data_IF_860282477592
#
_entry.id   IF_860282477592
#
_cell.length_a   1.000
_cell.length_b   1.000
_cell.length_c   1.000
_cell.angle_alpha   90.00
_cell.angle_beta   90.00
_cell.angle_gamma   90.00
#
_symmetry.space_group_name_H-M   'P 1'
#
loop_
_entity.id
_entity.type
_entity.pdbx_description
1 polymer ?
#
# COMPACT_ATOMS: atom_id res chain seq x y z
N UNK A 1 3.40 -23.39 -21.15
CA UNK A 1 2.10 -23.16 -21.30
C UNK A 1 2.09 -21.38 -20.58
N UNK A 2 2.08 -20.45 -21.21
CA UNK A 2 1.82 -19.12 -20.92
C UNK A 2 0.47 -18.54 -20.92
N UNK A 3 -0.08 -18.02 -19.95
CA UNK A 3 -1.55 -17.66 -20.23
C UNK A 3 -1.07 -15.63 -20.99
N UNK A 4 -2.01 -15.80 -22.11
CA UNK A 4 -1.81 -14.31 -22.54
C UNK A 4 -1.87 -13.42 -21.43
N UNK A 5 -1.45 -12.33 -21.37
CA UNK A 5 -1.23 -10.97 -20.27
C UNK A 5 -2.80 -10.06 -20.95
N UNK A 6 -3.46 -10.44 -22.02
CA UNK A 6 -4.33 -9.86 -22.54
C UNK A 6 -5.60 -10.23 -21.96
N UNK A 7 -5.52 -11.52 -21.33
CA UNK A 7 -7.04 -12.05 -20.38
C UNK A 7 -6.97 -11.48 -19.11
N UNK A 8 -6.13 -10.49 -18.87
CA UNK A 8 -6.20 -10.01 -16.99
C UNK A 8 -5.63 -8.81 -17.27
N UNK A 9 -6.64 -7.96 -18.04
CA UNK A 9 -5.83 -6.48 -18.63
C UNK A 9 -6.80 -5.78 -17.62
N UNK A 10 -7.87 -6.09 -17.63
CA UNK A 10 -9.54 -5.92 -16.35
C UNK A 10 -9.47 -6.28 -15.27
N UNK A 11 -10.18 -5.54 -14.57
CA UNK A 11 -10.78 -5.76 -12.91
C UNK A 11 -11.33 -6.45 -13.09
N UNK A 12 -11.57 -7.61 -12.83
CA UNK A 12 -12.46 -8.62 -12.32
C UNK A 12 -12.19 -10.04 -11.60
N UNK A 13 -13.20 -11.40 -11.59
CA UNK A 13 -13.11 -12.50 -11.15
C UNK A 13 -12.57 -13.18 -12.43
N UNK A 14 -11.77 -13.90 -12.39
CA UNK A 14 -11.54 -14.88 -13.68
C UNK A 14 -11.77 -16.45 -13.06
N UNK A 15 -11.94 -17.41 -13.86
CA UNK A 15 -11.44 -18.79 -13.76
C UNK A 15 -10.30 -19.04 -14.12
N UNK A 16 -9.23 -19.89 -14.01
CA UNK A 16 -8.30 -20.25 -14.43
C UNK A 16 -8.40 -22.28 -14.48
N UNK A 17 -8.44 -22.68 -15.50
CA UNK A 17 -8.16 -24.31 -15.91
C UNK A 17 -7.83 -24.56 -17.21
N UNK A 18 -6.98 -25.87 -17.28
CA UNK A 18 -6.22 -26.24 -18.03
C UNK A 18 -7.52 -27.57 -18.77
N UNK A 19 -7.11 -27.51 -20.04
CA UNK A 19 -8.15 -27.92 -21.28
C UNK A 19 -6.68 -29.09 -21.54
N UNK A 20 -6.99 -30.51 -21.55
CA UNK A 20 -5.98 -31.58 -21.85
C UNK A 20 -6.76 -31.88 -22.92
N UNK A 21 -5.82 -31.70 -24.36
CA UNK A 21 -6.48 -32.81 -25.45
C UNK A 21 -5.60 -33.80 -26.17
N UNK A 22 -6.02 -34.91 -26.04
CA UNK A 22 -5.46 -36.07 -26.91
C UNK A 22 -5.58 -36.32 -28.56
N UNK A 23 -4.27 -36.17 -28.68
CA UNK A 23 -3.61 -35.96 -30.10
C UNK A 23 -4.09 -36.77 -30.98
N UNK A 24 -4.20 -38.02 -30.65
CA UNK A 24 -4.67 -39.53 -31.34
C UNK A 24 -6.05 -39.14 -31.74
N UNK A 25 -6.89 -39.33 -30.73
CA UNK A 25 -8.21 -39.05 -31.22
C UNK A 25 -9.08 -37.76 -31.17
N UNK A 26 -8.24 -36.39 -30.93
CA UNK A 26 -8.78 -35.17 -30.37
C UNK A 26 -9.89 -35.43 -29.28
N UNK A 27 -10.30 -36.33 -28.20
CA UNK A 27 -10.85 -36.30 -27.14
C UNK A 27 -10.27 -35.26 -26.18
N UNK A 28 -10.95 -33.94 -25.65
CA UNK A 28 -10.92 -33.60 -24.26
C UNK A 28 -11.01 -33.33 -23.45
N UNK A 29 -10.60 -33.36 -22.25
CA UNK A 29 -11.05 -33.36 -21.05
C UNK A 29 -10.44 -32.16 -20.07
N UNK A 30 -11.69 -31.05 -19.40
CA UNK A 30 -11.54 -29.57 -19.04
C UNK A 30 -11.12 -29.84 -16.85
N UNK A 31 -9.91 -29.51 -16.55
CA UNK A 31 -9.63 -29.69 -14.90
C UNK A 31 -10.27 -29.21 -14.27
N UNK A 32 -10.85 -28.63 -13.18
CA UNK A 32 -11.13 -28.09 -12.14
C UNK A 32 -10.59 -26.71 -12.47
N UNK A 33 -11.29 -25.70 -11.90
CA UNK A 33 -11.40 -24.26 -12.06
C UNK A 33 -10.91 -23.93 -10.67
N UNK A 34 -10.03 -22.86 -10.60
CA UNK A 34 -9.98 -22.20 -9.49
C UNK A 34 -10.11 -20.58 -9.58
N UNK A 35 -10.78 -19.84 -8.86
CA UNK A 35 -11.07 -18.55 -9.03
C UNK A 35 -9.56 -17.22 -9.10
N UNK A 36 -9.14 -16.24 -9.73
CA UNK A 36 -8.37 -15.48 -9.98
C UNK A 36 -8.88 -14.09 -9.70
N UNK A 37 -8.43 -13.56 -9.06
CA UNK A 37 -9.10 -11.56 -8.71
C UNK A 37 -7.96 -10.99 -9.27
N UNK A 38 -8.42 -10.26 -10.04
CA UNK A 38 -7.85 -9.14 -11.01
C UNK A 38 -8.28 -7.79 -10.41
N UNK A 39 -7.46 -7.42 -9.88
CA UNK A 39 -7.17 -6.05 -9.37
C UNK A 39 -6.48 -5.15 -9.73
N UNK A 40 -6.54 -4.08 -10.30
CA UNK A 40 -5.64 -2.68 -11.15
C UNK A 40 -5.84 -1.12 -9.96
N UNK A 41 -6.64 -1.34 -9.68
CA UNK A 41 -7.10 -0.10 -9.00
C UNK A 41 -6.31 0.01 -8.12
N UNK A 42 -5.46 1.51 -8.26
CA UNK A 42 -4.98 2.13 -7.09
C UNK A 42 -5.46 2.09 -5.82
N UNK A 43 -5.15 2.56 -4.66
CA UNK A 43 -5.96 2.79 -3.22
C UNK A 43 -5.61 4.18 -3.36
N UNK A 44 -6.27 5.27 -2.30
CA UNK A 44 -6.44 6.21 -2.38
C UNK A 44 -6.95 7.41 -3.45
N UNK A 45 -7.48 6.64 -4.56
CA UNK A 45 -8.56 7.36 -5.65
C UNK A 45 -7.32 8.40 -6.19
N UNK A 46 -7.75 9.52 -6.23
CA UNK A 46 -6.91 10.87 -7.07
C UNK A 46 -5.96 11.49 -6.15
N UNK A 47 -6.18 11.56 -4.82
CA UNK A 47 -5.43 11.98 -3.07
C UNK A 47 -5.28 11.77 -2.23
N UNK A 48 -4.14 11.38 -1.72
CA UNK A 48 -4.03 11.04 -0.46
C UNK A 48 -3.83 12.13 0.72
N UNK A 49 -4.73 12.57 1.57
CA UNK A 49 -4.50 13.36 2.32
C UNK A 49 -3.25 12.93 3.18
N UNK A 50 -2.79 14.49 3.77
CA UNK A 50 -1.22 14.66 4.35
C UNK A 50 -1.13 13.98 5.77
N UNK A 51 -0.02 13.52 6.57
CA UNK A 51 0.05 12.95 7.33
C UNK A 51 -0.02 13.60 8.85
N UNK A 52 -1.24 13.45 9.65
CA UNK A 52 -1.24 14.56 10.85
C UNK A 52 -0.32 14.51 12.21
N UNK A 53 0.77 15.46 12.11
CA UNK A 53 1.36 15.12 13.50
C UNK A 53 1.00 16.11 14.66
N UNK A 54 0.70 15.30 16.13
CA UNK A 54 0.27 16.10 17.26
C UNK A 54 1.70 16.73 17.52
N UNK A 55 1.45 18.03 17.71
CA UNK A 55 2.54 18.96 18.04
C UNK A 55 2.90 18.94 19.74
N UNK A 56 3.32 17.43 19.74
CA UNK A 56 3.95 17.28 21.44
C UNK A 56 4.94 17.06 21.40
N UNK A 57 6.07 17.66 21.62
CA UNK A 57 7.51 16.93 22.03
C UNK A 57 7.99 16.43 21.20
N UNK A 58 9.04 16.64 20.59
CA UNK A 58 10.61 15.30 19.88
C UNK A 58 10.91 14.90 21.11
N UNK A 59 10.45 14.19 22.07
CA UNK A 59 10.81 13.03 22.68
C UNK A 59 10.99 12.04 22.08
N UNK A 60 11.38 10.86 22.73
CA UNK A 60 12.33 9.62 21.72
C UNK A 60 11.42 9.39 20.55
N UNK A 61 9.93 9.90 20.23
CA UNK A 61 9.26 8.94 18.69
C UNK A 61 8.28 10.62 18.61
N UNK A 62 8.47 10.73 17.20
CA UNK A 62 7.77 11.55 16.36
C UNK A 62 6.63 10.67 15.95
N UNK A 63 5.21 11.02 16.51
CA UNK A 63 4.17 9.89 15.82
C UNK A 63 3.21 11.14 14.51
N UNK A 64 2.83 10.05 14.03
CA UNK A 64 2.05 10.37 12.80
C UNK A 64 0.93 9.86 12.35
N UNK A 65 -0.11 10.59 12.73
CA UNK A 65 -1.48 10.02 12.31
C UNK A 65 -2.04 9.96 10.57
N UNK A 66 -2.48 8.61 10.14
CA UNK A 66 -2.30 8.44 8.53
C UNK A 66 -3.91 8.68 8.32
N UNK A 67 -4.99 9.50 7.96
CA UNK A 67 -6.15 9.40 7.85
C UNK A 67 -6.69 8.26 7.24
N UNK A 68 -7.95 8.33 7.33
CA UNK A 68 -8.78 7.17 6.11
C UNK A 68 -8.79 7.59 4.80
N UNK A 69 -8.35 6.40 3.60
CA UNK A 69 -8.63 6.86 2.64
C UNK A 69 -9.07 5.74 1.56
N UNK A 70 -9.90 6.32 0.48
CA UNK A 70 -10.73 5.60 -0.34
C UNK A 70 -9.66 4.26 -1.00
N UNK A 71 -10.51 3.35 -0.35
CA UNK A 71 -10.21 1.53 -1.02
C UNK A 71 -9.22 1.26 0.60
N UNK A 72 -9.19 1.91 1.26
CA UNK A 72 -8.50 1.10 2.71
C UNK A 72 -9.13 -0.05 3.16
N UNK A 73 -8.43 -0.82 2.87
CA UNK A 73 -8.68 -2.25 3.70
C UNK A 73 -7.33 -2.72 4.94
N UNK A 74 -7.52 -3.92 5.06
CA UNK A 74 -6.79 -4.21 6.42
C UNK A 74 -5.88 -5.38 5.10
N UNK A 75 -4.42 -5.51 5.46
CA UNK A 75 -3.49 -5.61 4.84
C UNK A 75 -2.76 -4.51 3.55
N UNK A 76 -3.32 -3.51 3.28
CA UNK A 76 -2.60 -2.92 3.04
C UNK A 76 -1.67 -2.29 3.73
N UNK A 77 -0.06 -2.11 2.85
CA UNK A 77 0.95 -1.21 3.06
C UNK A 77 1.13 0.00 2.80
N UNK A 78 1.31 0.70 3.96
CA UNK A 78 1.82 2.33 4.27
C UNK A 78 3.08 2.55 4.22
N UNK A 79 3.78 2.86 3.08
CA UNK A 79 5.17 3.39 3.36
C UNK A 79 5.67 4.46 3.39
N UNK A 80 6.10 5.28 4.23
CA UNK A 80 6.26 7.18 4.99
C UNK A 80 7.77 7.52 3.95
N UNK A 81 7.83 8.80 3.60
CA UNK A 81 9.00 8.35 3.00
C UNK A 81 9.21 10.25 3.00
N UNK A 82 11.05 10.38 3.51
CA UNK A 82 11.26 11.75 4.74
C UNK A 82 12.67 11.88 4.24
N UNK A 83 12.36 13.02 3.48
CA UNK A 83 13.46 13.87 1.97
C UNK A 83 13.66 12.83 1.16
N UNK A 84 12.71 11.86 0.84
CA UNK A 84 12.96 10.92 -0.54
C UNK A 84 13.89 9.54 0.46
N UNK A 85 14.10 9.54 1.15
CA UNK A 85 14.27 8.32 2.06
C UNK A 85 13.13 7.70 2.58
N UNK A 86 13.54 5.90 2.32
CA UNK A 86 12.26 5.09 2.72
C UNK A 86 12.39 5.82 4.68
N UNK A 87 11.26 5.46 4.95
CA UNK A 87 10.96 5.33 6.17
C UNK A 87 10.58 4.12 7.07
N UNK A 88 9.86 4.47 8.63
CA UNK A 88 8.54 4.04 8.72
C UNK A 88 7.48 3.03 7.82
N UNK A 89 7.19 1.82 7.82
CA UNK A 89 6.16 0.74 7.63
C UNK A 89 5.09 0.71 8.52
N UNK A 90 3.51 0.33 8.06
CA UNK A 90 2.95 0.73 8.62
C UNK A 90 1.85 -1.31 7.73
N UNK A 91 1.14 -1.72 8.33
CA UNK A 91 0.41 -2.71 7.28
C UNK A 91 -0.77 -2.55 8.35
N UNK A 92 -1.92 -2.26 7.26
CA UNK A 92 -3.62 -1.58 7.69
C UNK A 92 -4.28 -2.90 8.76
N UNK A 93 -4.40 -2.93 9.50
CA UNK A 93 -5.04 -3.50 10.81
C UNK A 93 -6.27 -3.68 10.69
N UNK A 94 -7.28 -4.93 10.94
CA UNK A 94 -8.47 -4.64 10.72
C UNK A 94 -9.05 -3.55 11.88
N UNK A 95 -8.27 -3.06 13.00
CA UNK A 95 -8.58 -2.53 13.50
C UNK A 95 -8.94 -1.22 13.40
N UNK A 96 -8.22 -0.72 12.55
CA UNK A 96 -7.65 0.83 12.02
C UNK A 96 -8.82 1.15 11.21
N UNK A 97 -9.75 0.46 10.79
CA UNK A 97 -10.89 0.74 10.35
C UNK A 97 -12.52 0.85 11.31
N UNK A 98 -11.95 0.61 12.38
CA UNK A 98 -13.50 0.76 13.46
C UNK A 98 -12.64 1.84 14.97
N UNK A 99 -11.48 1.22 15.47
CA UNK A 99 -11.70 1.63 16.67
C UNK A 99 -9.98 2.44 16.99
N UNK A 100 -8.94 2.12 16.36
CA UNK A 100 -7.93 2.75 16.12
C UNK A 100 -7.08 3.61 15.20
N UNK A 101 -6.69 4.85 15.67
CA UNK A 101 -5.80 5.69 14.54
C UNK A 101 -5.05 4.32 13.67
N UNK A 102 -4.70 5.04 12.30
CA UNK A 102 -3.00 4.28 12.24
C UNK A 102 -2.12 5.41 12.75
N UNK A 103 -1.09 4.97 13.50
CA UNK A 103 -0.22 5.32 13.81
C UNK A 103 0.93 4.76 13.88
N UNK A 104 1.76 5.76 12.91
CA UNK A 104 3.34 5.68 12.86
C UNK A 104 4.42 6.61 13.54
N UNK A 105 5.60 5.75 14.08
CA UNK A 105 6.49 6.54 15.35
C UNK A 105 7.53 6.60 14.54
N UNK A 106 8.32 7.46 13.97
CA UNK A 106 9.44 7.44 13.75
C UNK A 106 10.55 7.76 14.85
N UNK A 107 11.45 7.42 14.76
CA UNK A 107 12.33 7.48 16.07
C UNK A 107 13.36 8.56 15.97
N UNK A 108 14.11 9.46 17.36
CA UNK A 108 14.74 10.25 17.28
C UNK A 108 16.37 10.04 16.09
N UNK A 109 16.91 8.23 16.28
CA UNK A 109 17.81 8.18 15.38
C UNK A 109 17.44 8.19 14.06
N UNK A 110 16.26 7.47 13.40
CA UNK A 110 16.18 7.69 12.23
C UNK A 110 16.33 9.31 11.59
N UNK A 111 15.44 10.43 12.30
CA UNK A 111 15.33 11.37 12.00
C UNK A 111 16.69 12.36 11.82
N UNK A 112 17.01 12.20 13.10
CA UNK A 112 18.60 12.17 12.95
C UNK A 112 19.44 12.20 11.92
N UNK A 113 19.19 10.81 11.60
CA UNK A 113 20.05 10.25 10.35
C UNK A 113 19.76 10.68 8.91
N UNK A 114 18.53 11.72 8.94
CA UNK A 114 18.18 12.93 7.53
C UNK A 114 18.98 13.63 7.47
N UNK A 115 19.91 14.35 8.47
CA UNK A 115 20.87 15.00 8.33
C UNK A 115 20.16 16.69 8.03
N UNK A 116 19.08 17.13 8.34
CA UNK A 116 18.32 17.98 8.06
C UNK A 116 17.69 18.30 8.92
N UNK A 117 17.46 19.78 9.45
CA UNK A 117 16.35 20.35 10.57
C UNK A 117 15.17 20.39 10.08
N UNK A 118 14.72 20.18 8.48
CA UNK A 118 13.84 20.25 8.03
C UNK A 118 13.38 18.68 7.16
N UNK A 119 12.32 18.32 7.55
CA UNK A 119 12.03 16.92 7.26
C UNK A 119 10.64 17.22 6.63
N UNK A 120 10.55 16.84 5.09
CA UNK A 120 9.17 16.74 4.54
C UNK A 120 9.01 15.30 4.18
N UNK A 121 7.46 14.87 5.46
CA UNK A 121 6.98 13.68 5.01
C UNK A 121 5.79 13.08 4.48
N UNK A 122 6.09 12.73 3.53
CA UNK A 122 4.61 12.14 2.32
C UNK A 122 4.91 10.09 2.38
N UNK A 123 3.39 9.72 2.59
CA UNK A 123 3.61 8.35 2.07
C UNK A 123 2.85 7.99 0.75
N UNK A 124 2.62 6.78 0.87
CA UNK A 124 2.16 6.45 -0.14
C UNK A 124 1.31 4.50 0.34
N UNK A 125 0.67 4.19 -0.29
CA UNK A 125 -0.47 3.00 0.03
C UNK A 125 -0.14 2.04 -1.03
N UNK A 126 0.13 0.83 -0.76
CA UNK A 126 0.33 -0.38 -1.39
C UNK A 126 -0.81 -1.29 -1.12
N UNK A 127 -1.74 -1.75 -2.11
CA UNK A 127 -2.82 -2.88 -1.63
C UNK A 127 -2.44 -3.72 -1.51
N UNK A 128 -3.25 -5.13 -1.23
CA UNK A 128 -3.28 -6.11 -1.74
C UNK A 128 -3.10 -6.88 -2.61
N UNK A 129 -3.15 -6.72 -3.79
CA UNK A 129 -2.78 -6.97 -5.35
C UNK A 129 -1.82 -5.76 -5.61
N UNK A 130 -0.87 -5.33 -4.96
CA UNK A 130 0.31 -4.88 -5.59
C UNK A 130 -0.04 -2.99 -5.87
N UNK A 131 -1.02 -2.60 -6.13
CA UNK A 131 -1.04 -1.55 -7.05
C UNK A 131 -0.83 -0.14 -5.56
N UNK A 132 0.15 0.97 -6.17
CA UNK A 132 0.88 2.04 -5.91
C UNK A 132 -0.22 3.01 -5.62
N UNK A 133 -0.78 3.68 -4.94
CA UNK A 133 -1.08 5.09 -4.45
C UNK A 133 -0.50 6.45 -5.35
N UNK A 134 -1.18 7.07 -5.81
CA UNK A 134 0.16 8.86 -5.64
C UNK A 134 0.49 8.58 -4.25
N UNK A 135 1.18 9.68 -3.78
CA UNK A 135 1.70 10.04 -3.00
C UNK A 135 0.84 11.33 -2.28
N UNK A 136 1.06 11.18 -1.00
CA UNK A 136 0.10 11.62 -0.21
C UNK A 136 1.03 13.01 -0.20
N UNK A 137 0.08 14.41 0.04
CA UNK A 137 0.17 15.19 -0.06
C UNK A 137 1.52 15.73 1.65
N UNK A 138 3.02 16.32 1.11
CA UNK A 138 3.94 16.21 2.17
C UNK A 138 3.52 17.05 3.21
N UNK A 139 4.20 17.07 4.53
CA UNK A 139 3.95 17.94 5.36
C UNK A 139 5.45 18.06 5.73
N UNK A 140 6.11 18.94 6.32
CA UNK A 140 7.02 19.84 6.22
C UNK A 140 7.35 19.98 7.59
N UNK A 141 8.04 19.13 8.56
CA UNK A 141 8.37 19.65 9.92
C UNK A 141 9.50 19.85 10.03
N UNK A 142 9.59 21.39 11.05
CA UNK A 142 11.18 21.55 11.41
C UNK A 142 11.56 21.06 13.20
N UNK A 143 12.92 20.54 12.88
CA UNK A 143 13.34 19.78 13.98
C UNK A 143 13.76 20.98 14.79
N UNK A 144 12.96 21.23 16.25
CA UNK A 144 13.79 22.56 16.84
C UNK A 144 15.06 21.63 18.05
N UNK A 145 16.04 21.86 17.94
CA UNK A 145 17.18 21.35 18.57
C UNK A 145 17.23 22.03 19.58
#
# INVERSE_FOLDING_TARGET
>A
MVLDPEHLLNDGIYRLGLRATNNENGVSSDSATTSLIVDRTSPGAALLAPAIFASVSFGDFLNAKIPSYAGMEPGDLIQTVCNGIQGPTYRVQPENLTTSPIEISFTQEFLEGLFSDRVNITYHVTDRAGNRSVLAQSVEITMQR
#
